data_IF_985464743052
#
_entry.id   IF_985464743052
#
_cell.length_a   1.000
_cell.length_b   1.000
_cell.length_c   1.000
_cell.angle_alpha   90.00
_cell.angle_beta   90.00
_cell.angle_gamma   90.00
#
_symmetry.space_group_name_H-M   'P 1'
#
loop_
_entity.id
_entity.type
_entity.pdbx_description
1 polymer ?
#
# COMPACT_ATOMS: atom_id res chain seq x y z
N UNK A 1 -6.16 13.33 -5.90
CA UNK A 1 -5.28 12.51 -5.24
C UNK A 1 -3.92 12.13 -5.80
N UNK A 2 -2.53 12.29 -5.40
CA UNK A 2 -1.35 11.62 -5.74
C UNK A 2 -0.58 10.72 -4.96
N UNK A 3 -0.08 9.72 -5.64
CA UNK A 3 0.51 8.81 -4.97
C UNK A 3 1.77 8.59 -5.80
N UNK A 4 2.49 8.27 -5.18
CA UNK A 4 4.17 7.96 -5.05
C UNK A 4 4.29 6.14 -4.90
N UNK A 5 4.55 5.79 -6.16
CA UNK A 5 5.02 3.85 -5.78
C UNK A 5 6.37 3.80 -6.05
N UNK A 6 6.67 2.94 -5.19
CA UNK A 6 8.16 2.52 -4.30
C UNK A 6 8.16 1.06 -5.41
N UNK A 7 8.87 0.37 -6.17
CA UNK A 7 9.01 -0.84 -6.23
C UNK A 7 10.41 -1.23 -5.70
N UNK A 8 10.21 -2.16 -4.70
CA UNK A 8 11.87 -2.28 -3.78
C UNK A 8 11.63 -3.73 -3.76
N UNK A 9 13.16 -4.70 -4.03
CA UNK A 9 13.59 -5.84 -3.42
C UNK A 9 14.60 -5.63 -2.72
N UNK A 10 14.32 -6.90 -1.28
CA UNK A 10 13.55 -7.78 -0.96
C UNK A 10 12.82 -7.05 0.04
N UNK A 11 11.54 -7.28 1.09
CA UNK A 11 10.74 -7.30 1.84
C UNK A 11 11.65 -6.49 2.93
N UNK A 12 12.81 -6.84 3.06
CA UNK A 12 13.57 -6.15 4.24
C UNK A 12 13.73 -4.76 3.50
N UNK A 13 14.04 -4.33 2.53
CA UNK A 13 14.19 -2.96 1.84
C UNK A 13 12.65 -2.21 2.14
N UNK A 14 11.38 -2.83 2.02
CA UNK A 14 9.92 -2.31 2.33
C UNK A 14 9.87 -1.77 4.13
N UNK A 15 10.68 -2.78 4.75
CA UNK A 15 10.82 -2.43 6.12
C UNK A 15 11.63 -0.85 6.76
N UNK A 16 12.28 -1.28 5.61
CA UNK A 16 13.61 0.08 5.97
C UNK A 16 12.82 1.22 5.50
N UNK A 17 12.35 0.75 4.07
CA UNK A 17 11.26 2.05 3.90
C UNK A 17 10.52 3.05 4.39
N UNK A 18 9.44 1.74 5.13
CA UNK A 18 8.26 2.41 6.06
C UNK A 18 9.26 2.41 6.83
N UNK A 19 10.09 2.50 7.93
CA UNK A 19 10.47 2.62 9.05
C UNK A 19 11.22 4.49 8.81
N UNK A 20 11.78 4.66 7.75
CA UNK A 20 12.15 5.90 6.85
C UNK A 20 10.89 7.06 6.96
N UNK A 21 10.05 6.41 6.45
CA UNK A 21 8.70 7.15 6.38
C UNK A 21 8.13 7.47 7.77
N UNK A 22 8.43 6.56 8.48
CA UNK A 22 7.90 6.85 9.88
C UNK A 22 8.52 8.27 10.92
N UNK A 23 9.81 7.75 10.78
CA UNK A 23 10.77 8.73 11.12
C UNK A 23 10.66 10.24 10.71
N UNK A 24 10.34 9.95 9.18
CA UNK A 24 9.56 11.79 8.72
C UNK A 24 7.93 11.82 8.89
N UNK A 25 7.99 11.30 10.24
CA UNK A 25 6.29 11.51 10.33
C UNK A 25 5.21 11.69 9.58
N UNK A 26 6.01 10.43 8.29
CA UNK A 26 4.53 10.28 7.58
C UNK A 26 3.65 9.29 7.93
N UNK A 27 2.85 9.21 8.51
CA UNK A 27 1.78 8.29 9.45
C UNK A 27 1.50 7.00 8.88
N UNK A 28 1.36 6.15 9.30
CA UNK A 28 1.06 4.63 8.80
C UNK A 28 0.29 4.36 7.42
N UNK A 29 -0.81 5.23 8.13
CA UNK A 29 -2.33 5.29 7.49
C UNK A 29 -2.27 5.89 6.15
N UNK A 30 -1.20 6.61 5.47
CA UNK A 30 -0.59 6.95 4.28
C UNK A 30 0.85 6.17 3.48
N UNK A 31 0.80 4.74 4.27
CA UNK A 31 1.79 3.82 3.58
C UNK A 31 1.04 2.63 3.54
N UNK A 32 1.54 1.90 2.04
CA UNK A 32 0.68 0.97 2.12
C UNK A 32 1.82 0.17 0.96
N UNK A 33 2.17 -1.13 1.76
CA UNK A 33 2.90 -2.17 1.11
C UNK A 33 2.43 -3.17 1.23
N UNK A 34 2.65 -3.62 -0.53
CA UNK A 34 1.47 -4.99 -1.36
C UNK A 34 2.85 -5.79 -1.46
N UNK A 35 2.48 -6.77 -1.51
CA UNK A 35 3.63 -8.17 -1.95
C UNK A 35 2.45 -9.35 -2.63
N UNK A 36 3.11 -10.53 -3.19
CA UNK A 36 2.51 -11.69 -3.12
C UNK A 36 2.10 -12.35 -2.53
N UNK A 37 1.24 -12.63 -2.74
CA UNK A 37 0.28 -14.00 -1.41
C UNK A 37 1.29 -14.94 -0.77
N UNK A 38 2.27 -15.11 -1.21
CA UNK A 38 3.46 -16.53 -0.62
C UNK A 38 4.50 -15.30 -0.13
N UNK A 39 4.47 -14.00 0.28
CA UNK A 39 5.47 -13.88 1.27
C UNK A 39 4.87 -12.70 2.18
N UNK A 40 5.04 -13.14 3.30
CA UNK A 40 4.22 -12.45 4.57
C UNK A 40 5.27 -11.21 4.68
N UNK A 41 4.38 -9.95 5.35
CA UNK A 41 4.44 -8.81 5.39
C UNK A 41 4.50 -8.45 6.72
N UNK A 42 4.67 -9.56 7.49
CA UNK A 42 4.39 -9.45 9.13
C UNK A 42 3.39 -8.25 9.22
N UNK A 43 4.30 -7.07 10.00
CA UNK A 43 3.71 -5.91 11.21
C UNK A 43 3.98 -4.80 9.72
N UNK A 44 4.62 -4.79 8.67
CA UNK A 44 3.72 -4.15 7.87
C UNK A 44 3.06 -3.28 7.28
N UNK A 45 2.47 -2.14 7.41
CA UNK A 45 1.27 -1.96 6.69
C UNK A 45 0.93 -2.38 5.71
N UNK A 46 -0.04 -3.31 5.39
CA UNK A 46 -0.60 -4.07 4.60
C UNK A 46 -1.81 -3.32 3.67
N UNK A 47 -1.61 -3.20 2.57
CA UNK A 47 -2.62 -2.59 1.79
C UNK A 47 -3.85 -2.64 1.95
N UNK A 48 -4.78 -2.11 2.47
CA UNK A 48 -6.44 -2.67 2.58
C UNK A 48 -6.86 -2.75 1.06
N UNK A 49 -7.37 -3.73 0.71
CA UNK A 49 -8.29 -3.90 -0.03
C UNK A 49 -8.49 -2.72 -1.16
N UNK A 50 -9.03 -1.85 -0.41
CA UNK A 50 -9.71 -0.37 -1.17
C UNK A 50 -8.27 0.55 -1.13
N UNK A 51 -7.41 0.40 -1.30
CA UNK A 51 -6.13 1.33 -1.17
C UNK A 51 -5.15 0.28 -2.27
N UNK A 52 -5.75 -1.21 -2.46
CA UNK A 52 -4.73 -1.75 -3.80
C UNK A 52 -5.29 -1.05 -5.10
N UNK A 53 -4.51 -1.26 -6.46
CA UNK A 53 -4.91 -0.30 -7.32
C UNK A 53 -6.11 -0.65 -7.85
N UNK A 54 -6.40 -2.13 -7.97
CA UNK A 54 -7.54 -2.52 -8.36
C UNK A 54 -9.19 -2.04 -8.13
N UNK A 55 -9.44 -1.66 -6.78
CA UNK A 55 -10.56 -1.23 -6.60
C UNK A 55 -10.97 0.35 -6.85
N UNK A 56 -9.95 1.30 -6.98
CA UNK A 56 -10.62 2.71 -7.46
C UNK A 56 -11.28 2.29 -9.21
N UNK A 57 -10.24 1.45 -10.34
CA UNK A 57 -10.64 1.43 -11.34
C UNK A 57 -12.38 0.84 -11.26
N UNK A 58 -12.75 -0.45 -10.23
CA UNK A 58 -13.51 -1.12 -10.11
C UNK A 58 -14.91 -0.44 -9.75
N UNK A 59 -14.59 0.34 -8.61
CA UNK A 59 -15.82 1.36 -8.15
C UNK A 59 -15.64 2.60 -9.04
N UNK A 60 -15.38 3.09 -10.06
CA UNK A 60 -15.68 3.69 -11.02
C UNK A 60 -16.28 2.96 -12.12
N UNK A 61 -16.39 1.58 -12.24
CA UNK A 61 -17.21 1.21 -13.19
C UNK A 61 -18.33 0.39 -13.05
N UNK A 62 -18.97 0.31 -11.53
CA UNK A 62 -19.69 -0.08 -10.98
C UNK A 62 -20.82 1.19 -10.69
N UNK A 63 -21.76 1.21 -11.77
CA UNK A 63 -23.00 2.51 -12.08
C UNK A 63 -23.62 2.07 -10.59
N UNK A 64 -23.68 3.54 -9.94
CA UNK A 64 -24.13 3.83 -8.85
C UNK A 64 -25.41 3.96 -9.10
N UNK A 65 -26.42 2.83 -9.14
CA UNK A 65 -27.50 2.87 -8.78
C UNK A 65 -27.71 2.72 -7.03
N UNK A 66 -28.56 3.77 -6.83
CA UNK A 66 -28.93 3.94 -5.61
C UNK A 66 -29.75 2.80 -4.94
#
# INVERSE_FOLDING_TARGET
MRRIYLLVPPVESARSVVDELLLARIEARHIHVIAREDRPLDDLPKASVAQNSDLVPVMALLPIRA
#
